data_IF_828514471273
#
_entry.id   IF_828514471273
#
_cell.length_a   1.000
_cell.length_b   1.000
_cell.length_c   1.000
_cell.angle_alpha   90.00
_cell.angle_beta   90.00
_cell.angle_gamma   90.00
#
_symmetry.space_group_name_H-M   'P 1'
#
loop_
_entity.id
_entity.type
_entity.pdbx_description
1 polymer ?
#
# COMPACT_ATOMS: atom_id res chain seq x y z
N UNK A 1 -0.43 10.47 -13.13
CA UNK A 1 -1.70 10.27 -13.02
C UNK A 1 -2.44 9.34 -13.02
N UNK A 2 -3.01 8.54 -12.35
CA UNK A 2 -3.69 7.16 -12.35
C UNK A 2 -4.81 7.78 -12.88
N UNK A 3 -4.88 6.37 -14.33
CA UNK A 3 -5.99 6.56 -14.97
C UNK A 3 -6.01 5.22 -15.71
N UNK A 4 -8.05 5.01 -15.82
CA UNK A 4 -8.32 3.20 -16.09
C UNK A 4 -8.54 3.56 -17.72
N UNK A 5 -8.12 2.38 -18.73
CA UNK A 5 -8.71 2.57 -20.49
C UNK A 5 -10.29 1.44 -20.02
N UNK A 6 -11.15 2.21 -20.10
CA UNK A 6 -12.60 1.45 -20.41
C UNK A 6 -13.19 0.86 -21.31
N UNK A 7 -13.91 -0.10 -21.49
CA UNK A 7 -14.50 -0.52 -23.01
C UNK A 7 -15.21 -1.94 -22.22
N UNK A 8 -16.20 -2.50 -23.54
CA UNK A 8 -17.01 -3.63 -22.97
C UNK A 8 -16.68 -4.82 -23.27
N UNK A 9 -17.09 -5.59 -22.65
CA UNK A 9 -16.89 -7.00 -23.15
C UNK A 9 -17.71 -7.33 -24.53
N UNK A 10 -18.78 -6.72 -24.59
CA UNK A 10 -19.62 -6.74 -25.66
C UNK A 10 -18.93 -6.25 -27.04
N UNK A 11 -18.22 -4.98 -27.01
CA UNK A 11 -17.29 -4.16 -28.20
C UNK A 11 -16.32 -5.35 -28.21
N UNK A 12 -15.64 -5.63 -27.50
CA UNK A 12 -14.29 -6.42 -27.42
C UNK A 12 -14.69 -7.70 -28.40
N UNK A 13 -16.08 -8.32 -28.35
CA UNK A 13 -16.06 -9.68 -28.66
C UNK A 13 -17.07 -9.57 -30.22
N UNK A 14 -17.46 -8.11 -30.45
CA UNK A 14 -17.36 -8.01 -31.77
C UNK A 14 -16.46 -7.57 -32.64
N UNK A 15 -14.99 -7.34 -32.11
CA UNK A 15 -13.71 -7.18 -32.75
C UNK A 15 -13.79 -5.55 -32.58
N UNK A 16 -14.50 -4.83 -31.44
CA UNK A 16 -14.13 -3.75 -31.60
C UNK A 16 -13.46 -3.31 -30.08
N UNK A 17 -11.96 -2.28 -29.89
CA UNK A 17 -11.49 -2.16 -28.86
C UNK A 17 -12.07 -1.00 -28.36
N UNK A 18 -13.06 -0.22 -28.86
CA UNK A 18 -13.53 1.56 -28.49
C UNK A 18 -13.92 1.37 -26.89
N UNK A 19 -13.27 2.37 -26.58
CA UNK A 19 -13.31 2.78 -25.02
C UNK A 19 -12.89 3.97 -24.82
N UNK A 20 -12.55 4.27 -23.38
CA UNK A 20 -11.89 5.77 -23.72
C UNK A 20 -11.39 5.71 -22.00
N UNK A 21 -9.91 6.64 -22.09
CA UNK A 21 -9.08 6.88 -20.85
C UNK A 21 -9.95 7.41 -19.65
N UNK A 22 -10.05 7.05 -18.77
CA UNK A 22 -11.00 7.89 -17.46
C UNK A 22 -9.40 8.02 -16.58
N UNK A 23 -9.58 9.24 -16.24
CA UNK A 23 -9.14 9.82 -15.27
C UNK A 23 -9.34 9.69 -13.59
N UNK A 24 -8.62 9.35 -12.92
CA UNK A 24 -9.37 8.41 -11.53
C UNK A 24 -9.51 9.61 -10.77
N UNK A 25 -8.65 10.98 -10.67
CA UNK A 25 -8.83 11.77 -10.38
C UNK A 25 -10.40 12.79 -10.32
N UNK A 26 -10.54 12.73 -11.30
CA UNK A 26 -11.64 13.27 -11.37
C UNK A 26 -13.02 12.69 -10.39
N UNK A 27 -12.92 11.89 -9.90
CA UNK A 27 -14.20 10.75 -9.31
C UNK A 27 -13.82 10.39 -7.93
N UNK A 28 -14.84 11.07 -7.22
CA UNK A 28 -14.73 11.29 -5.57
C UNK A 28 -14.30 9.90 -4.88
N UNK A 29 -15.14 8.64 -5.74
CA UNK A 29 -15.21 6.96 -5.14
C UNK A 29 -15.47 6.37 -6.22
N UNK A 30 -15.26 4.94 -5.84
CA UNK A 30 -15.35 3.84 -6.82
C UNK A 30 -16.87 3.81 -7.67
N UNK A 31 -17.77 4.14 -6.62
CA UNK A 31 -19.61 4.12 -7.31
C UNK A 31 -19.50 5.38 -8.09
N UNK A 32 -18.92 6.85 -8.05
CA UNK A 32 -18.73 7.74 -9.44
C UNK A 32 -17.98 7.21 -10.20
N UNK A 33 -16.72 6.60 -10.27
CA UNK A 33 -16.48 6.46 -11.47
C UNK A 33 -16.95 5.22 -12.19
N UNK A 34 -17.88 4.31 -11.77
CA UNK A 34 -18.61 3.14 -12.17
C UNK A 34 -19.62 3.90 -12.95
N UNK A 35 -20.33 4.65 -12.46
CA UNK A 35 -21.64 5.42 -12.82
C UNK A 35 -20.64 6.61 -14.33
N UNK A 36 -20.05 7.22 -13.98
CA UNK A 36 -19.09 7.58 -15.09
C UNK A 36 -19.02 6.94 -16.29
N UNK A 37 -18.33 5.31 -16.07
CA UNK A 37 -17.98 4.24 -16.90
C UNK A 37 -19.71 3.89 -17.37
N UNK A 38 -20.55 3.71 -17.22
CA UNK A 38 -21.88 3.16 -17.62
C UNK A 38 -21.87 4.26 -18.74
N UNK A 39 -22.16 5.20 -17.82
CA UNK A 39 -22.48 6.51 -18.60
C UNK A 39 -21.83 6.93 -20.29
N UNK A 40 -20.64 6.55 -20.29
CA UNK A 40 -19.87 6.24 -21.27
C UNK A 40 -20.36 5.48 -22.46
N UNK A 41 -21.12 4.35 -21.57
CA UNK A 41 -21.14 2.76 -22.71
C UNK A 41 -22.66 2.82 -22.88
N UNK A 42 -23.35 4.02 -22.67
CA UNK A 42 -25.17 3.92 -22.45
C UNK A 42 -25.23 3.95 -23.83
N UNK A 43 -25.08 3.70 -24.69
CA UNK A 43 -25.52 2.89 -26.26
C UNK A 43 -25.58 1.37 -26.34
N UNK A 44 -25.38 0.73 -24.86
CA UNK A 44 -25.54 -0.88 -24.68
C UNK A 44 -26.27 -0.71 -23.18
N UNK A 45 -27.88 -1.60 -23.76
CA UNK A 45 -28.43 -1.71 -22.39
C UNK A 45 -27.58 -2.86 -21.44
N UNK A 46 -27.26 -2.62 -20.58
CA UNK A 46 -26.40 -3.05 -19.38
C UNK A 46 -25.04 -3.90 -19.59
N UNK A 47 -23.86 -2.27 -19.41
CA UNK A 47 -22.59 -2.51 -19.90
C UNK A 47 -21.80 -3.35 -19.52
N UNK A 48 -21.45 -4.58 -19.58
CA UNK A 48 -20.63 -5.55 -19.13
C UNK A 48 -19.20 -4.89 -19.26
N UNK A 49 -18.69 -3.74 -18.66
CA UNK A 49 -17.45 -3.41 -18.66
C UNK A 49 -16.15 -3.64 -18.30
N UNK A 50 -15.86 -3.52 -18.78
CA UNK A 50 -13.90 -4.28 -19.46
C UNK A 50 -12.64 -3.37 -18.97
N UNK A 51 -11.72 -3.27 -17.90
CA UNK A 51 -11.07 -2.25 -17.84
C UNK A 51 -9.47 -2.79 -18.23
N UNK A 52 -9.64 -2.50 -19.38
CA UNK A 52 -8.19 -2.57 -20.56
C UNK A 52 -6.69 -2.84 -20.28
N UNK A 53 -6.64 -1.36 -19.78
CA UNK A 53 -5.43 -1.10 -19.45
C UNK A 53 -5.43 -0.47 -18.24
N UNK A 54 -4.20 -0.10 -17.15
CA UNK A 54 -4.09 1.15 -16.46
C UNK A 54 -2.78 1.87 -15.93
N UNK A 55 -3.03 2.64 -15.57
CA UNK A 55 -1.76 3.77 -15.47
C UNK A 55 -1.87 3.89 -13.71
N UNK A 56 -0.39 3.96 -13.32
CA UNK A 56 -0.28 4.07 -11.84
C UNK A 56 -1.27 3.64 -10.54
N UNK A 57 -1.66 2.41 -11.32
CA UNK A 57 -2.74 1.21 -10.19
C UNK A 57 -1.51 0.39 -9.87
N UNK A 58 -1.52 -0.53 -8.94
CA UNK A 58 -1.49 -1.47 -8.49
C UNK A 58 -1.96 -2.73 -9.01
N UNK A 59 -1.63 -3.69 -10.02
CA UNK A 59 -2.69 -4.43 -10.38
C UNK A 59 -3.42 -5.34 -9.38
N UNK A 60 -3.04 -5.36 -7.58
CA UNK A 60 -3.63 -5.71 -7.12
C UNK A 60 -5.17 -5.08 -6.53
N UNK A 61 -5.06 -3.63 -7.16
CA UNK A 61 -6.42 -2.96 -6.89
C UNK A 61 -7.31 -2.98 -7.86
N UNK A 62 -6.77 -3.61 -9.38
CA UNK A 62 -7.70 -3.49 -10.39
C UNK A 62 -6.82 -4.49 -11.33
N UNK A 63 -8.54 -5.03 -11.68
CA UNK A 63 -8.23 -6.38 -12.97
C UNK A 63 -9.30 -5.78 -13.96
N UNK A 64 -8.81 -6.67 -14.80
CA UNK A 64 -10.31 -6.77 -15.98
C UNK A 64 -11.49 -6.44 -15.77
N UNK A 65 -12.13 -7.18 -14.75
CA UNK A 65 -13.32 -7.57 -14.91
C UNK A 65 -13.73 -6.57 -13.24
N UNK A 66 -12.43 -5.87 -12.25
CA UNK A 66 -13.17 -5.25 -10.85
C UNK A 66 -12.11 -3.92 -10.97
N UNK A 67 -12.21 -3.39 -10.02
CA UNK A 67 -11.72 -1.76 -9.41
C UNK A 67 -12.24 -2.44 -7.45
N UNK A 68 -10.88 -2.51 -7.28
CA UNK A 68 -11.37 -2.27 -5.57
C UNK A 68 -11.51 -0.68 -5.05
N UNK A 69 -12.41 -0.84 -3.85
CA UNK A 69 -12.41 0.76 -3.10
C UNK A 69 -11.19 1.09 -3.01
N UNK A 70 -10.35 0.10 -2.26
CA UNK A 70 -8.83 0.74 -2.00
C UNK A 70 -8.04 1.78 -3.13
N UNK A 71 -8.36 1.56 -4.42
CA UNK A 71 -7.74 2.31 -5.32
C UNK A 71 -7.93 3.49 -4.95
N UNK A 72 -8.96 4.16 -3.98
CA UNK A 72 -8.97 5.84 -3.83
C UNK A 72 -8.26 5.81 -2.84
N UNK A 73 -8.07 5.24 -1.78
CA UNK A 73 -7.14 5.08 -0.85
C UNK A 73 -5.66 5.48 -1.08
N UNK A 74 -5.10 4.53 -2.41
CA UNK A 74 -4.14 4.51 -2.75
C UNK A 74 -3.90 5.46 -3.53
N UNK A 75 -4.73 6.47 -3.92
CA UNK A 75 -4.67 7.76 -4.77
C UNK A 75 -4.62 8.64 -4.01
N UNK A 76 -4.91 8.90 -2.42
CA UNK A 76 -4.56 10.19 -1.67
C UNK A 76 -2.99 10.02 -1.48
N UNK A 77 -2.35 8.74 -1.65
CA UNK A 77 -1.33 8.71 -0.74
C UNK A 77 0.09 9.65 -1.63
N UNK A 78 1.10 10.16 -1.24
CA UNK A 78 2.33 10.23 -1.64
C UNK A 78 2.81 9.74 -2.14
N UNK A 79 4.21 9.41 -2.93
CA UNK A 79 5.05 9.04 -3.23
C UNK A 79 5.64 8.41 -2.13
N UNK A 80 5.97 8.55 -1.38
CA UNK A 80 6.95 7.95 -0.25
C UNK A 80 5.61 6.60 0.34
N UNK A 81 4.57 7.36 0.83
CA UNK A 81 3.52 6.56 1.68
C UNK A 81 3.19 5.23 0.60
N UNK A 82 3.41 5.60 -0.61
CA UNK A 82 2.74 4.89 -1.46
C UNK A 82 3.87 3.87 -1.57
N UNK A 83 5.22 4.10 -1.54
CA UNK A 83 6.56 3.09 -1.41
C UNK A 83 6.42 2.19 -0.21
N UNK A 84 5.98 2.73 1.25
CA UNK A 84 5.67 2.12 2.25
C UNK A 84 4.36 1.18 2.29
N UNK A 85 3.37 1.14 1.97
CA UNK A 85 2.08 0.62 1.56
C UNK A 85 2.52 -0.44 0.41
N UNK A 86 3.14 -0.55 -0.27
CA UNK A 86 3.62 -1.30 -1.70
C UNK A 86 4.26 -2.14 -1.06
N UNK A 87 5.30 -2.23 0.00
CA UNK A 87 6.57 -3.06 0.85
C UNK A 87 5.65 -3.61 1.51
N UNK A 88 4.57 -3.43 2.47
CA UNK A 88 4.31 -3.67 3.42
C UNK A 88 3.04 -4.70 2.62
N UNK A 89 2.69 -4.90 1.67
CA UNK A 89 1.35 -5.16 1.04
C UNK A 89 2.13 -6.51 -0.17
N UNK A 90 3.66 -6.66 0.24
CA UNK A 90 4.26 -7.26 -0.43
C UNK A 90 4.95 -8.45 0.45
N UNK A 91 5.38 -8.01 1.52
CA UNK A 91 6.06 -8.76 2.64
C UNK A 91 5.78 -8.59 3.66
N UNK A 92 4.51 -8.18 4.13
CA UNK A 92 4.28 -8.00 5.74
C UNK A 92 2.65 -8.82 5.37
N UNK A 93 1.48 -8.18 4.60
CA UNK A 93 0.53 -8.98 4.69
C UNK A 93 -0.39 -7.78 3.21
N UNK A 94 -0.54 -8.92 2.73
CA UNK A 94 -1.17 -9.02 0.90
C UNK A 94 -2.88 -8.90 0.93
N UNK A 95 -3.36 -8.36 2.35
CA UNK A 95 -4.84 -8.14 2.35
C UNK A 95 -5.02 -7.20 3.01
N UNK A 96 -3.96 -6.09 3.76
CA UNK A 96 -4.14 -5.32 4.86
C UNK A 96 -4.88 -3.94 3.88
N UNK A 97 -5.43 -3.14 4.60
CA UNK A 97 -6.05 -1.88 4.25
C UNK A 97 -5.10 -0.95 4.35
N UNK A 98 -4.87 -0.39 3.55
CA UNK A 98 -3.52 1.04 2.90
C UNK A 98 -3.07 1.99 4.42
N UNK A 99 -4.67 2.11 5.63
CA UNK A 99 -4.69 2.87 6.29
C UNK A 99 -3.31 2.10 7.65
N UNK A 100 -3.63 0.55 7.25
CA UNK A 100 -2.92 -0.31 8.71
C UNK A 100 -1.79 -0.45 8.13
N UNK A 101 -1.20 -0.02 7.05
CA UNK A 101 -0.10 -0.76 6.65
C UNK A 101 1.09 0.75 6.89
N UNK A 102 0.32 2.04 6.60
CA UNK A 102 0.59 3.21 7.40
C UNK A 102 1.00 3.15 8.93
N UNK A 103 -0.35 2.82 9.40
CA UNK A 103 0.20 3.06 11.04
C UNK A 103 0.97 1.94 11.79
N UNK A 104 1.31 0.84 10.83
CA UNK A 104 2.30 -0.01 11.34
C UNK A 104 4.06 0.27 11.09
N UNK A 105 4.04 1.29 10.15
CA UNK A 105 5.34 1.32 10.18
C UNK A 105 6.15 2.40 11.01
N UNK A 106 7.33 2.04 11.39
CA UNK A 106 7.86 2.10 12.77
C UNK A 106 9.21 3.33 11.60
N UNK A 107 9.36 3.36 10.69
CA UNK A 107 10.05 4.15 10.04
C UNK A 107 11.31 3.14 9.41
N UNK A 108 12.38 3.93 8.87
CA UNK A 108 13.70 3.62 8.01
C UNK A 108 14.72 4.01 9.41
N UNK A 109 15.27 2.73 9.11
CA UNK A 109 16.84 2.78 9.80
C UNK A 109 17.96 2.06 9.16
N UNK A 110 19.31 1.94 9.79
CA UNK A 110 20.31 1.75 9.49
C UNK A 110 21.05 0.17 9.54
N UNK A 111 19.85 -0.47 10.37
CA UNK A 111 19.71 -1.70 10.78
C UNK A 111 18.93 -1.94 11.68
N UNK A 112 18.53 -2.88 11.71
CA UNK A 112 17.50 -3.56 12.79
C UNK A 112 17.55 -2.91 14.43
N UNK A 113 19.48 -2.78 14.90
CA UNK A 113 20.13 -2.58 16.04
C UNK A 113 19.97 -1.07 16.02
N UNK A 114 19.78 -0.38 15.02
CA UNK A 114 19.27 1.08 14.91
C UNK A 114 18.29 1.69 15.35
N UNK A 115 16.86 0.65 14.69
CA UNK A 115 15.35 0.16 14.88
C UNK A 115 15.70 0.48 16.38
N UNK A 116 16.31 -0.38 16.96
CA UNK A 116 16.15 -1.13 18.50
C UNK A 116 16.31 -0.16 19.35
N UNK A 117 17.36 0.74 18.73
CA UNK A 117 17.82 2.04 19.77
C UNK A 117 16.96 2.98 19.99
N UNK A 118 16.57 3.59 18.29
CA UNK A 118 15.71 4.58 18.46
C UNK A 118 14.18 4.36 18.96
N UNK A 119 14.03 2.98 18.99
CA UNK A 119 12.41 2.57 20.16
C UNK A 119 12.83 2.76 21.60
N UNK A 120 14.35 2.61 21.76
CA UNK A 120 14.40 2.40 23.34
C UNK A 120 13.93 3.88 23.65
N UNK A 121 14.18 4.50 23.06
CA UNK A 121 14.93 6.36 23.14
C UNK A 121 13.65 7.08 23.02
N UNK A 122 12.97 6.30 22.30
CA UNK A 122 11.39 7.00 21.50
C UNK A 122 10.29 6.74 22.56
N UNK A 123 10.52 5.58 23.29
CA UNK A 123 9.63 4.85 24.51
C UNK A 123 10.40 5.54 25.73
N UNK A 124 10.88 6.16 25.90
CA UNK A 124 11.96 6.25 26.96
C UNK A 124 12.08 5.35 28.31
N UNK A 125 12.13 3.67 27.45
CA UNK A 125 12.36 2.71 28.14
C UNK A 125 14.08 2.95 28.21
N UNK A 126 14.73 3.48 27.87
CA UNK A 126 16.50 4.07 28.41
C UNK A 126 16.33 4.98 29.55
N UNK A 127 15.65 5.51 30.02
CA UNK A 127 15.07 6.35 30.75
C UNK A 127 15.02 5.96 32.12
N UNK A 128 14.53 4.42 31.89
CA UNK A 128 14.10 3.98 33.42
C UNK A 128 15.02 2.94 33.91
N UNK A 129 16.57 2.97 33.20
CA UNK A 129 17.67 2.26 33.95
C UNK A 129 18.38 3.30 34.54
N UNK A 130 19.32 2.99 35.45
CA UNK A 130 20.51 3.70 35.54
C UNK A 130 21.48 4.46 34.64
N UNK A 131 21.70 5.14 34.65
CA UNK A 131 22.79 5.90 33.42
C UNK A 131 24.29 5.40 33.36
N UNK A 132 24.30 4.45 34.53
CA UNK A 132 25.66 3.69 33.62
C UNK A 132 25.30 2.52 33.63
N UNK A 133 24.11 1.57 33.07
CA UNK A 133 23.52 0.56 32.86
C UNK A 133 23.02 0.78 30.99
N UNK A 134 22.93 2.07 30.88
CA UNK A 134 22.54 2.24 29.58
C UNK A 134 23.15 1.96 28.37
N UNK A 135 24.35 2.04 28.54
CA UNK A 135 25.57 1.56 27.57
C UNK A 135 25.53 0.19 27.49
N UNK A 136 25.02 -0.94 28.24
CA UNK A 136 25.04 -1.57 28.22
C UNK A 136 24.26 -3.09 27.48
N UNK A 137 23.33 -2.07 27.01
CA UNK A 137 21.99 -2.76 26.48
C UNK A 137 22.52 -3.52 24.94
N UNK A 138 22.01 -4.84 24.82
CA UNK A 138 22.01 -5.11 23.49
C UNK A 138 20.99 -5.11 22.68
N UNK A 139 20.80 -3.87 22.36
CA UNK A 139 20.44 -3.55 21.32
C UNK A 139 19.61 -4.44 20.03
N UNK A 140 21.07 -5.19 19.27
CA UNK A 140 20.54 -6.33 18.14
C UNK A 140 19.94 -7.70 18.78
N UNK A 141 20.48 -8.04 20.25
CA UNK A 141 19.25 -9.15 20.57
C UNK A 141 18.17 -8.86 20.93
N UNK A 142 18.05 -7.89 21.28
CA UNK A 142 16.47 -7.01 21.46
C UNK A 142 15.92 -7.10 20.05
N UNK A 143 16.15 -6.39 19.01
CA UNK A 143 15.90 -6.46 17.55
C UNK A 143 15.46 -7.51 17.10
N UNK A 144 16.50 -8.45 17.44
CA UNK A 144 16.26 -10.40 16.70
C UNK A 144 15.28 -10.50 17.62
N UNK A 145 14.80 -10.70 18.75
CA UNK A 145 13.80 -11.05 19.89
C UNK A 145 12.32 -10.76 19.50
N UNK A 146 12.38 -8.92 19.32
CA UNK A 146 11.67 -8.67 18.44
C UNK A 146 10.95 -9.14 17.16
N UNK A 147 12.04 -9.74 16.28
CA UNK A 147 11.47 -10.08 14.95
C UNK A 147 10.89 -11.40 15.51
N UNK A 148 12.01 -12.48 16.03
CA UNK A 148 11.53 -13.86 16.48
C UNK A 148 9.85 -13.95 17.11
N UNK A 149 9.78 -13.05 17.88
CA UNK A 149 8.30 -12.96 18.85
C UNK A 149 6.86 -12.37 17.72
N UNK A 150 7.82 -11.68 16.27
CA UNK A 150 6.50 -11.64 15.28
C UNK A 150 6.48 -9.75 15.50
N UNK A 151 6.91 -9.28 16.81
CA UNK A 151 6.43 -8.27 16.89
C UNK A 151 6.68 -6.95 16.61
N UNK A 152 7.92 -7.12 15.27
CA UNK A 152 8.56 -6.54 14.43
C UNK A 152 8.49 -7.29 13.65
N UNK A 153 8.14 -6.56 11.68
CA UNK A 153 8.66 -7.16 10.68
C UNK A 153 9.58 -6.04 9.72
N UNK A 154 11.27 -6.78 9.83
CA UNK A 154 12.11 -5.88 9.09
C UNK A 154 12.11 -5.96 7.21
N UNK A 155 11.77 -5.13 6.67
CA UNK A 155 12.06 -5.43 5.14
C UNK A 155 13.60 -4.80 4.86
N UNK A 156 14.37 -5.56 4.69
CA UNK A 156 15.79 -4.76 3.94
C UNK A 156 15.05 -4.29 2.12
N UNK A 157 15.28 -2.91 2.49
CA UNK A 157 15.41 -2.34 0.58
C UNK A 157 16.70 -1.58 0.81
N UNK A 158 17.94 -2.16 -0.30
CA UNK A 158 18.77 -1.53 -0.32
C UNK A 158 19.81 -1.44 0.53
N UNK A 159 20.54 -0.72 1.28
CA UNK A 159 21.16 -0.16 2.50
C UNK A 159 20.26 -0.12 3.64
N UNK A 160 19.06 -0.16 3.67
CA UNK A 160 18.31 -0.14 4.69
C UNK A 160 17.41 -0.77 5.25
N UNK A 161 16.81 -0.86 6.24
CA UNK A 161 15.65 -1.90 7.09
C UNK A 161 14.53 -0.85 7.63
N UNK A 162 12.99 -1.13 6.64
CA UNK A 162 12.23 -0.66 6.84
C UNK A 162 11.37 -1.63 8.03
N UNK A 163 10.60 -0.97 9.11
CA UNK A 163 10.04 -1.40 10.41
C UNK A 163 8.72 -1.70 10.53
N UNK A 164 7.99 -2.69 10.43
CA UNK A 164 6.86 -2.52 10.45
C UNK A 164 6.39 -3.43 11.75
N UNK A 165 5.26 -2.54 12.99
CA UNK A 165 5.07 -3.62 14.16
C UNK A 165 3.89 -4.42 13.44
N UNK A 166 3.81 -4.71 14.17
CA UNK A 166 2.83 -5.92 14.22
C UNK A 166 0.89 -5.06 14.68
N UNK A 167 0.40 -5.40 14.14
CA UNK A 167 -1.04 -4.84 14.23
C UNK A 167 -1.80 -5.56 15.19
#
# INVERSE_FOLDING_TARGET
>A
MSKVYVGTYRKYNEGSLKGEWLDLADYADKDAFLEACTELHSDESDPELMFQDWEDIPTRFIGESHIDEKTWDWLELSEDEREIVAIYMDEVDQDAPVETALECYEGEHDSEEDWARDFWDHTGMVNQLPEFAQNYIDYEQFARDCRLGGDITFVEKGRKVRAFRRN
#
